data_IF_186529928010
#
_entry.id   IF_186529928010
#
_cell.length_a   1.000
_cell.length_b   1.000
_cell.length_c   1.000
_cell.angle_alpha   90.00
_cell.angle_beta   90.00
_cell.angle_gamma   90.00
#
_symmetry.space_group_name_H-M   'P 1'
#
loop_
_entity.id
_entity.type
_entity.pdbx_description
1 polymer ?
#
# COMPACT_ATOMS: atom_id res chain seq x y z
N UNK A 1 -0.91 27.26 6.63
CA UNK A 1 -2.15 27.38 6.25
C UNK A 1 -2.54 26.02 5.65
N UNK A 2 -3.83 25.15 5.76
CA UNK A 2 -3.94 23.77 6.16
C UNK A 2 -4.50 23.55 4.32
N UNK A 3 -3.86 23.24 3.54
CA UNK A 3 -4.61 23.33 2.50
C UNK A 3 -5.44 21.95 2.41
N UNK A 4 -6.44 22.11 1.81
CA UNK A 4 -7.79 21.12 2.00
C UNK A 4 -7.38 19.57 1.41
N UNK A 5 -7.14 18.72 2.12
CA UNK A 5 -7.06 17.66 1.63
C UNK A 5 -8.30 16.93 0.54
N UNK A 6 -8.07 16.77 -0.65
CA UNK A 6 -9.17 15.98 -1.54
C UNK A 6 -8.32 14.99 -2.25
N UNK A 7 -8.88 13.91 -2.69
CA UNK A 7 -8.04 12.88 -2.94
C UNK A 7 -7.39 13.26 -3.86
N UNK A 8 -6.34 11.97 -4.40
CA UNK A 8 -5.53 11.95 -5.07
C UNK A 8 -6.61 11.14 -6.49
N UNK A 9 -6.64 11.67 -7.53
CA UNK A 9 -7.18 11.13 -8.70
C UNK A 9 -5.96 11.13 -9.48
N UNK A 10 -5.54 9.93 -9.76
CA UNK A 10 -4.12 9.13 -10.65
C UNK A 10 -5.18 9.34 -12.21
N UNK A 11 -4.88 9.33 -13.18
CA UNK A 11 -5.53 9.26 -14.33
C UNK A 11 -5.76 7.88 -15.10
N UNK A 12 -6.97 7.21 -14.47
CA UNK A 12 -7.10 5.62 -14.55
C UNK A 12 -8.21 5.13 -14.19
N UNK A 13 -8.66 5.74 -13.06
CA UNK A 13 -10.05 5.65 -11.95
C UNK A 13 -10.73 6.40 -12.19
N UNK A 14 -11.78 5.97 -13.10
CA UNK A 14 -13.78 6.16 -12.95
C UNK A 14 -13.88 5.56 -11.87
N UNK A 15 -13.70 5.85 -10.64
CA UNK A 15 -15.18 5.55 -10.02
C UNK A 15 -15.79 6.69 -9.12
N UNK A 16 -16.92 7.00 -9.21
CA UNK A 16 -17.77 8.40 -9.15
C UNK A 16 -18.29 8.21 -7.64
N UNK A 17 -17.78 8.99 -7.36
CA UNK A 17 -18.41 10.04 -6.11
C UNK A 17 -19.52 11.38 -6.57
N UNK A 18 -20.89 10.96 -6.70
CA UNK A 18 -21.49 11.55 -7.20
C UNK A 18 -21.95 12.74 -6.50
N UNK A 19 -21.08 13.69 -6.36
CA UNK A 19 -22.00 15.17 -5.34
C UNK A 19 -22.61 15.42 -6.36
N UNK A 20 -23.29 15.71 -6.04
CA UNK A 20 -24.92 16.05 -6.58
C UNK A 20 -25.00 18.24 -6.20
N UNK A 21 -25.05 18.99 -7.00
CA UNK A 21 -25.14 20.24 -6.27
C UNK A 21 -26.86 20.24 -6.25
N UNK A 22 -27.02 20.61 -5.21
CA UNK A 22 -28.87 21.16 -4.73
C UNK A 22 -29.22 21.83 -5.91
N UNK A 23 -30.36 21.87 -6.22
CA UNK A 23 -30.67 22.24 -7.64
C UNK A 23 -32.37 22.45 -6.30
N UNK A 24 -32.95 23.81 -6.27
CA UNK A 24 -33.72 24.20 -5.86
C UNK A 24 -35.37 23.06 -6.34
N UNK A 25 -35.78 23.66 -4.93
CA UNK A 25 -37.17 22.78 -4.75
C UNK A 25 -38.38 23.64 -5.34
N UNK A 26 -39.02 23.34 -6.21
CA UNK A 26 -40.21 23.82 -6.56
C UNK A 26 -41.60 22.88 -6.90
N UNK A 27 -42.21 22.35 -5.78
CA UNK A 27 -43.53 21.62 -5.54
C UNK A 27 -44.12 21.33 -7.26
N UNK A 28 -44.96 20.01 -7.17
CA UNK A 28 -45.99 19.35 -8.26
C UNK A 28 -46.71 19.71 -8.62
N UNK A 29 -47.27 19.78 -9.86
CA UNK A 29 -48.84 19.49 -9.81
C UNK A 29 -49.16 17.75 -10.29
N UNK A 30 -50.03 17.05 -9.84
CA UNK A 30 -51.37 16.52 -9.66
C UNK A 30 -51.36 15.95 -11.07
N UNK A 31 -51.38 14.64 -11.19
CA UNK A 31 -51.93 13.79 -12.24
C UNK A 31 -53.65 13.87 -12.59
N UNK A 32 -54.40 13.29 -13.84
CA UNK A 32 -55.04 12.16 -13.59
C UNK A 32 -54.76 11.53 -15.01
N UNK A 33 -55.38 10.02 -14.27
CA UNK A 33 -55.34 9.15 -15.44
C UNK A 33 -56.13 8.75 -16.42
N UNK A 34 -55.53 8.25 -17.42
CA UNK A 34 -56.15 7.36 -18.32
C UNK A 34 -55.50 5.98 -18.39
N UNK A 35 -56.34 4.89 -18.14
CA UNK A 35 -55.82 3.78 -18.54
C UNK A 35 -56.60 3.00 -20.28
N UNK A 36 -56.18 2.38 -20.98
CA UNK A 36 -56.06 1.46 -21.72
C UNK A 36 -55.63 0.09 -22.45
N UNK A 37 -55.94 -0.97 -22.18
CA UNK A 37 -55.57 -2.03 -22.56
C UNK A 37 -54.27 -2.76 -23.02
N UNK A 38 -54.85 -4.22 -22.31
CA UNK A 38 -53.80 -5.49 -23.43
C UNK A 38 -54.27 -6.01 -23.74
N UNK A 39 -53.96 -6.70 -25.21
CA UNK A 39 -53.32 -7.92 -25.91
C UNK A 39 -53.33 -7.87 -26.99
N UNK A 40 -52.62 -9.16 -27.52
CA UNK A 40 -51.35 -9.44 -27.97
C UNK A 40 -50.88 -10.13 -29.12
N UNK A 41 -49.11 -10.22 -29.06
CA UNK A 41 -48.69 -11.10 -30.23
C UNK A 41 -48.83 -10.59 -31.57
N UNK A 42 -47.86 -10.23 -32.69
CA UNK A 42 -47.89 -11.06 -33.61
C UNK A 42 -46.52 -10.97 -34.05
N UNK A 43 -45.59 -11.89 -34.25
CA UNK A 43 -43.90 -11.75 -33.95
C UNK A 43 -42.98 -11.18 -35.57
N UNK A 44 -42.61 -10.23 -35.21
CA UNK A 44 -41.20 -10.08 -36.38
C UNK A 44 -39.82 -9.96 -36.05
N UNK A 45 -38.67 -11.37 -36.00
CA UNK A 45 -37.56 -11.16 -35.77
C UNK A 45 -36.74 -10.04 -36.77
N UNK A 46 -36.35 -8.79 -36.20
CA UNK A 46 -35.42 -7.72 -36.30
C UNK A 46 -34.38 -7.85 -35.51
N UNK A 47 -33.28 -8.48 -36.42
CA UNK A 47 -31.73 -8.47 -35.83
C UNK A 47 -31.47 -7.17 -35.39
N UNK A 48 -31.53 -7.65 -33.85
CA UNK A 48 -30.49 -6.58 -33.01
C UNK A 48 -29.07 -6.70 -33.50
N UNK A 49 -28.71 -5.19 -33.64
CA UNK A 49 -27.36 -5.04 -34.11
C UNK A 49 -27.24 -5.05 -32.59
N UNK A 50 -26.07 -5.32 -31.81
CA UNK A 50 -25.57 -5.46 -30.67
C UNK A 50 -24.59 -4.15 -30.99
N UNK A 51 -25.44 -2.68 -31.30
CA UNK A 51 -24.53 -1.40 -30.61
C UNK A 51 -23.71 -1.53 -29.31
N UNK A 52 -22.37 -1.63 -29.41
CA UNK A 52 -21.36 -1.40 -28.41
C UNK A 52 -21.35 -0.39 -27.92
N UNK A 53 -22.45 -0.39 -26.83
CA UNK A 53 -22.31 1.58 -26.13
C UNK A 53 -20.96 1.49 -25.95
N UNK A 54 -19.77 2.33 -26.86
CA UNK A 54 -18.86 2.67 -26.22
C UNK A 54 -19.16 3.20 -25.10
N UNK A 55 -18.54 3.71 -23.69
CA UNK A 55 -18.60 4.12 -22.60
C UNK A 55 -17.89 5.33 -23.00
N UNK A 56 -18.50 6.66 -23.13
CA UNK A 56 -18.40 7.62 -23.17
C UNK A 56 -17.29 8.33 -21.71
N UNK A 57 -16.03 8.36 -22.44
CA UNK A 57 -14.93 8.53 -21.70
C UNK A 57 -16.03 10.28 -21.09
N UNK A 58 -15.20 10.47 -20.14
CA UNK A 58 -15.37 11.64 -20.32
C UNK A 58 -14.35 12.61 -20.69
N UNK A 59 -14.32 13.38 -21.51
CA UNK A 59 -13.44 14.34 -22.14
C UNK A 59 -13.32 15.46 -21.32
N UNK A 60 -12.19 14.93 -20.09
CA UNK A 60 -11.26 15.86 -19.66
C UNK A 60 -10.56 16.53 -20.19
N UNK A 61 -10.18 18.02 -20.39
CA UNK A 61 -9.57 18.74 -20.98
C UNK A 61 -8.35 18.23 -20.79
N UNK A 62 -7.25 18.10 -21.84
CA UNK A 62 -5.75 17.86 -21.67
C UNK A 62 -5.19 18.59 -20.63
N UNK A 63 -4.75 18.40 -19.82
CA UNK A 63 -3.58 19.14 -18.62
C UNK A 63 -2.30 19.78 -19.95
N UNK A 64 -2.24 21.57 -19.44
CA UNK A 64 -1.52 22.37 -20.31
C UNK A 64 0.19 21.50 -19.72
N UNK A 65 1.01 21.96 -20.20
CA UNK A 65 2.48 21.85 -19.99
C UNK A 65 2.80 22.54 -19.52
N UNK A 66 3.09 24.06 -19.92
CA UNK A 66 3.98 25.07 -19.10
C UNK A 66 3.11 26.13 -19.29
N UNK A 67 3.24 26.56 -17.60
CA UNK A 67 2.05 27.66 -17.66
C UNK A 67 3.07 29.37 -18.24
N UNK A 68 2.16 30.15 -18.71
CA UNK A 68 2.16 31.29 -19.53
C UNK A 68 2.74 32.42 -18.50
N UNK A 69 1.57 32.12 -17.50
CA UNK A 69 1.86 33.45 -16.87
C UNK A 69 2.42 32.96 -15.62
N UNK A 70 3.06 34.02 -14.41
CA UNK A 70 3.60 33.99 -13.25
C UNK A 70 2.60 33.63 -12.47
N UNK A 71 1.16 33.80 -12.58
CA UNK A 71 0.75 33.43 -11.63
C UNK A 71 -0.44 32.62 -12.17
N UNK A 72 -0.68 31.17 -12.06
CA UNK A 72 -1.37 29.90 -12.53
C UNK A 72 -1.77 29.04 -11.86
N UNK A 73 -3.08 28.43 -11.96
CA UNK A 73 -3.76 27.37 -11.43
C UNK A 73 -3.34 25.96 -11.04
N UNK A 74 -2.21 25.48 -9.91
CA UNK A 74 -1.28 24.11 -10.39
C UNK A 74 -2.46 22.81 -11.36
N UNK A 75 -3.20 22.98 -10.80
CA UNK A 75 -4.24 21.88 -11.11
C UNK A 75 -5.09 21.86 -12.88
N UNK A 76 -4.25 23.00 -13.45
CA UNK A 76 -4.66 22.72 -15.33
C UNK A 76 -3.49 22.20 -15.60
N UNK A 77 -2.39 22.49 -15.17
CA UNK A 77 -1.23 22.02 -15.67
C UNK A 77 -0.61 20.71 -14.75
N UNK A 78 0.60 19.84 -15.91
CA UNK A 78 0.93 18.69 -15.78
C UNK A 78 1.62 19.27 -14.37
N UNK A 79 2.24 17.82 -13.55
CA UNK A 79 3.09 18.01 -12.89
C UNK A 79 4.11 18.16 -13.37
N UNK A 80 5.03 18.94 -12.90
CA UNK A 80 6.60 18.04 -13.41
C UNK A 80 7.29 16.93 -12.60
N UNK A 81 7.77 16.31 -13.71
CA UNK A 81 8.54 14.91 -13.54
C UNK A 81 10.44 15.51 -13.24
N UNK A 82 10.20 15.62 -12.08
CA UNK A 82 12.28 15.48 -11.45
C UNK A 82 13.21 13.89 -12.29
N UNK A 83 14.44 14.21 -12.66
CA UNK A 83 15.71 12.81 -11.89
C UNK A 83 15.89 13.10 -10.70
N UNK A 84 15.90 11.52 -10.37
CA UNK A 84 16.31 11.12 -8.59
C UNK A 84 17.73 12.38 -8.17
N UNK A 85 18.24 12.46 -9.13
CA UNK A 85 19.35 13.53 -8.42
C UNK A 85 18.57 14.98 -8.25
N UNK A 86 18.20 15.83 -9.29
CA UNK A 86 17.50 17.26 -9.01
C UNK A 86 16.70 17.08 -7.57
N UNK A 87 15.69 15.89 -7.66
CA UNK A 87 14.55 15.84 -6.96
C UNK A 87 15.27 15.77 -5.20
N UNK A 88 16.34 15.28 -5.10
CA UNK A 88 17.05 15.00 -3.54
C UNK A 88 17.89 16.34 -3.83
N UNK A 89 18.47 16.87 -4.45
CA UNK A 89 19.13 18.22 -4.40
C UNK A 89 18.21 19.52 -4.08
N UNK A 90 16.66 19.45 -4.13
CA UNK A 90 15.77 20.20 -4.31
C UNK A 90 15.08 20.04 -2.46
N UNK A 91 15.17 19.03 -2.58
CA UNK A 91 14.59 18.61 -1.24
C UNK A 91 15.44 18.84 0.11
N UNK A 92 17.24 18.85 -0.32
CA UNK A 92 17.97 19.78 0.38
C UNK A 92 18.12 20.99 1.09
N UNK A 93 17.56 21.95 -0.38
CA UNK A 93 17.55 23.30 -0.39
C UNK A 93 16.24 23.58 0.38
N UNK A 94 14.96 22.63 0.14
CA UNK A 94 13.48 23.15 1.19
C UNK A 94 13.80 23.00 2.78
N UNK A 95 14.81 21.78 2.68
CA UNK A 95 14.60 22.25 4.25
C UNK A 95 15.51 22.64 4.58
N UNK A 96 16.48 23.72 4.06
CA UNK A 96 17.31 24.90 4.73
C UNK A 96 16.82 25.98 4.45
N UNK A 97 15.59 25.89 3.48
CA UNK A 97 14.80 27.54 3.16
C UNK A 97 13.34 26.94 4.41
N UNK A 98 12.98 26.01 4.76
CA UNK A 98 11.47 25.84 5.28
C UNK A 98 12.29 26.05 7.12
N UNK A 99 13.64 26.12 7.14
CA UNK A 99 14.23 25.92 8.55
C UNK A 99 13.92 24.33 9.30
N UNK A 100 13.59 23.82 9.03
CA UNK A 100 13.50 22.32 9.09
C UNK A 100 14.34 21.63 10.22
N UNK A 101 13.80 20.46 10.73
CA UNK A 101 14.76 19.69 11.39
C UNK A 101 15.90 19.40 10.60
N UNK A 102 17.19 19.35 10.97
CA UNK A 102 18.63 18.65 10.12
C UNK A 102 18.29 17.38 10.01
N UNK A 103 17.88 15.91 10.27
CA UNK A 103 17.77 15.02 10.54
C UNK A 103 16.25 14.13 9.91
N UNK A 104 15.31 15.74 9.05
CA UNK A 104 14.38 14.69 8.76
C UNK A 104 14.11 13.65 8.19
N UNK A 105 13.04 13.01 8.17
CA UNK A 105 13.23 11.83 7.16
C UNK A 105 12.78 12.04 5.93
N UNK A 106 13.35 11.71 4.45
CA UNK A 106 12.73 11.54 3.55
C UNK A 106 11.76 9.83 3.05
N UNK A 107 10.32 10.19 2.32
CA UNK A 107 9.56 9.84 2.35
C UNK A 107 9.32 9.07 0.55
N UNK A 108 9.12 7.82 0.02
CA UNK A 108 9.35 7.44 -0.77
C UNK A 108 7.74 7.38 -0.78
N UNK A 109 6.32 7.76 -1.92
CA UNK A 109 5.04 7.46 -2.27
C UNK A 109 5.05 6.36 -3.47
N UNK A 110 4.87 5.52 -3.49
CA UNK A 110 4.37 4.29 -4.83
C UNK A 110 3.58 4.12 -5.00
N UNK A 111 2.68 4.33 -6.65
CA UNK A 111 1.19 3.99 -6.21
C UNK A 111 1.44 3.04 -7.37
N UNK A 112 0.85 1.40 -6.75
CA UNK A 112 0.74 0.50 -7.36
C UNK A 112 -0.88 0.22 -8.11
N UNK A 113 -0.73 -0.27 -9.30
CA UNK A 113 -1.47 -0.65 -10.12
C UNK A 113 -2.11 -2.24 -9.57
N UNK A 114 -2.39 -2.39 -8.63
CA UNK A 114 -3.35 -3.85 -8.25
C UNK A 114 -4.31 -4.48 -9.27
N UNK A 115 -4.84 -3.97 -10.04
CA UNK A 115 -5.99 -4.83 -10.94
C UNK A 115 -5.39 -5.45 -11.78
N UNK A 116 -6.02 -6.67 -11.77
CA UNK A 116 -5.70 -7.86 -12.93
C UNK A 116 -6.34 -7.58 -13.93
N UNK A 117 -6.30 -8.27 -15.41
CA UNK A 117 -7.51 -8.24 -16.06
C UNK A 117 -8.64 -9.08 -16.09
N UNK A 118 -8.20 -10.14 -14.82
CA UNK A 118 -9.17 -11.13 -14.60
C UNK A 118 -9.74 -10.76 -13.07
N UNK A 119 -10.74 -9.52 -12.84
CA UNK A 119 -11.73 -8.97 -11.63
C UNK A 119 -10.85 -10.09 -10.49
N UNK A 120 -9.93 -10.62 -10.77
CA UNK A 120 -8.70 -10.53 -9.35
C UNK A 120 -8.01 -9.41 -8.84
N UNK A 121 -8.02 -9.19 -7.80
CA UNK A 121 -7.25 -8.58 -7.42
C UNK A 121 -5.86 -9.17 -6.45
N UNK A 122 -4.92 -8.15 -6.58
CA UNK A 122 -3.59 -8.69 -5.54
C UNK A 122 -4.07 -8.13 -4.28
N UNK A 123 -3.65 -9.62 -3.41
CA UNK A 123 -3.78 -8.77 -2.24
C UNK A 123 -2.91 -8.25 -1.80
N UNK A 124 -3.11 -7.20 -0.69
CA UNK A 124 -2.05 -6.10 0.02
C UNK A 124 -1.34 -6.87 0.72
N UNK A 125 0.09 -7.11 0.13
CA UNK A 125 1.69 -7.57 0.65
C UNK A 125 2.30 -6.45 1.78
N UNK A 126 3.39 -7.50 2.29
CA UNK A 126 4.76 -6.66 2.84
C UNK A 126 5.44 -7.72 2.87
N UNK A 127 6.97 -6.77 2.63
CA UNK A 127 7.71 -7.08 1.95
C UNK A 127 9.19 -6.26 2.79
N UNK A 128 10.34 -7.29 2.83
CA UNK A 128 11.42 -6.81 3.75
C UNK A 128 12.61 -6.30 2.33
N UNK A 129 12.82 -5.35 2.38
CA UNK A 129 14.51 -4.78 1.54
C UNK A 129 15.99 -4.39 1.95
N UNK A 130 16.86 -5.26 2.05
CA UNK A 130 17.62 -4.44 2.59
C UNK A 130 18.60 -3.22 1.57
N UNK A 131 18.11 -1.71 2.54
CA UNK A 131 19.38 -0.61 1.78
C UNK A 131 20.71 -0.58 1.63
N UNK A 132 20.91 -0.31 0.38
CA UNK A 132 22.68 0.11 0.60
C UNK A 132 23.51 0.75 1.35
N UNK A 133 23.04 1.85 2.03
CA UNK A 133 23.23 2.68 2.96
C UNK A 133 21.89 2.74 4.26
N UNK A 134 22.71 2.66 5.47
CA UNK A 134 20.90 2.67 6.52
C UNK A 134 20.92 4.59 6.90
N UNK A 135 20.04 4.51 7.62
CA UNK A 135 19.25 5.99 7.57
C UNK A 135 18.80 5.58 8.84
N UNK A 136 18.45 4.89 10.19
CA UNK A 136 18.20 4.46 10.86
C UNK A 136 19.50 4.08 12.04
N UNK A 137 19.42 4.34 13.52
CA UNK A 137 20.67 3.94 14.17
C UNK A 137 20.03 2.85 15.15
N UNK A 138 18.50 2.60 15.30
CA UNK A 138 17.85 1.68 15.81
C UNK A 138 17.86 0.13 14.44
N UNK A 139 18.79 -0.69 15.39
CA UNK A 139 18.22 -2.00 14.79
C UNK A 139 17.05 -2.73 15.23
N UNK A 140 16.62 -3.36 14.41
CA UNK A 140 15.14 -4.35 14.53
C UNK A 140 15.50 -5.64 14.97
N UNK A 141 13.99 -5.55 16.32
CA UNK A 141 14.47 -6.82 17.25
C UNK A 141 14.64 -8.46 16.26
N UNK A 142 14.95 -8.92 16.52
CA UNK A 142 14.55 -10.25 15.72
C UNK A 142 14.05 -11.56 16.39
N UNK A 143 13.19 -12.36 16.73
CA UNK A 143 13.16 -13.30 17.42
C UNK A 143 13.14 -14.61 16.14
N UNK A 144 14.04 -15.65 16.60
CA UNK A 144 14.21 -17.00 16.03
C UNK A 144 13.78 -18.07 16.54
N UNK A 145 12.74 -18.74 16.49
CA UNK A 145 12.02 -19.66 16.30
C UNK A 145 13.36 -21.42 15.88
N UNK A 146 13.60 -21.70 17.05
CA UNK A 146 14.51 -22.94 17.08
C UNK A 146 13.95 -24.25 17.80
N UNK A 147 14.02 -25.69 17.84
CA UNK A 147 13.87 -26.73 17.94
C UNK A 147 15.71 -27.13 18.78
N UNK A 148 16.83 -26.80 17.63
CA UNK A 148 17.67 -27.84 17.51
C UNK A 148 18.35 -26.60 18.81
N UNK A 149 19.32 -27.00 19.54
CA UNK A 149 20.29 -25.95 20.65
C UNK A 149 21.33 -25.64 19.67
N UNK A 150 22.23 -26.51 18.58
CA UNK A 150 23.45 -25.94 17.60
C UNK A 150 22.86 -25.04 17.06
N UNK A 151 21.25 -24.98 16.36
CA UNK A 151 20.91 -23.68 15.75
C UNK A 151 20.33 -22.29 16.93
N UNK A 152 20.07 -22.61 18.00
CA UNK A 152 20.00 -21.50 18.78
C UNK A 152 20.99 -21.05 18.98
N UNK A 153 22.06 -21.86 19.26
CA UNK A 153 23.60 -21.11 19.63
C UNK A 153 23.87 -20.01 18.13
N UNK A 154 24.03 -20.89 17.33
CA UNK A 154 24.12 -20.05 15.70
C UNK A 154 23.11 -18.63 15.97
N UNK A 155 21.91 -18.85 16.17
CA UNK A 155 20.82 -17.30 16.23
C UNK A 155 21.46 -16.43 17.23
N UNK A 156 22.33 -16.86 18.00
CA UNK A 156 22.46 -15.94 19.70
C UNK A 156 23.79 -15.48 18.71
N UNK A 157 24.50 -15.83 18.68
CA UNK A 157 25.83 -15.53 18.28
C UNK A 157 25.80 -14.32 16.80
N UNK A 158 25.12 -14.64 15.99
CA UNK A 158 24.74 -13.97 14.73
C UNK A 158 23.70 -12.36 15.72
N UNK A 159 23.28 -12.32 16.64
CA UNK A 159 22.95 -11.03 17.52
C UNK A 159 21.50 -11.08 17.21
N UNK A 160 20.45 -12.36 17.11
CA UNK A 160 18.95 -13.17 17.53
C UNK A 160 19.05 -11.96 18.95
N UNK A 161 18.01 -11.16 19.42
CA UNK A 161 17.21 -10.59 20.44
C UNK A 161 16.71 -11.62 21.34
N UNK A 162 16.22 -12.23 20.44
CA UNK A 162 15.68 -13.81 21.77
C UNK A 162 15.54 -14.90 20.94
N UNK A 163 16.04 -15.95 21.46
CA UNK A 163 15.85 -16.84 20.64
C UNK A 163 15.26 -18.36 21.31
N UNK A 164 14.21 -19.25 21.08
CA UNK A 164 14.03 -20.20 21.91
C UNK A 164 12.33 -20.70 21.10
N UNK A 165 12.00 -22.12 21.37
CA UNK A 165 11.32 -22.76 20.77
C UNK A 165 10.01 -22.42 21.18
N UNK A 166 9.16 -23.70 21.72
CA UNK A 166 7.31 -23.34 22.45
C UNK A 166 7.36 -22.88 23.63
N UNK A 167 7.97 -22.23 23.86
CA UNK A 167 8.35 -22.18 25.11
C UNK A 167 7.76 -20.12 25.67
N UNK A 168 8.11 -19.95 23.85
CA UNK A 168 7.83 -18.30 23.72
C UNK A 168 6.49 -18.40 22.88
N UNK A 169 6.31 -19.59 22.92
CA UNK A 169 4.32 -18.97 22.27
C UNK A 169 3.56 -18.35 23.21
N UNK A 170 3.88 -18.70 24.61
CA UNK A 170 2.80 -18.46 25.59
C UNK A 170 3.05 -17.00 25.61
N UNK A 171 4.40 -16.75 26.02
CA UNK A 171 4.81 -15.09 26.38
C UNK A 171 4.42 -13.69 25.50
N UNK A 172 4.83 -14.36 23.98
CA UNK A 172 3.87 -13.83 22.86
C UNK A 172 2.35 -13.74 22.57
N UNK A 173 1.71 -14.77 23.19
CA UNK A 173 0.41 -14.91 23.22
C UNK A 173 -0.12 -13.83 24.08
N UNK A 174 0.45 -13.54 25.10
CA UNK A 174 0.38 -12.93 26.91
C UNK A 174 0.80 -10.88 26.16
N UNK A 175 1.37 -11.25 25.33
CA UNK A 175 1.84 -9.68 24.84
C UNK A 175 3.53 -9.16 25.70
N UNK A 176 3.74 -10.42 26.25
CA UNK A 176 5.06 -9.94 26.95
C UNK A 176 6.22 -9.75 26.41
N UNK A 177 6.09 -10.03 25.39
CA UNK A 177 7.40 -10.29 24.00
C UNK A 177 7.08 -9.42 22.97
N UNK A 178 7.59 -8.21 22.69
CA UNK A 178 7.66 -7.09 21.70
C UNK A 178 8.90 -6.94 20.86
N UNK A 179 8.73 -7.90 19.58
CA UNK A 179 9.79 -7.84 18.69
C UNK A 179 8.90 -7.38 17.51
N UNK A 180 10.34 -7.01 16.48
CA UNK A 180 9.80 -6.70 14.83
C UNK A 180 9.72 -7.70 14.13
N UNK A 181 10.50 -8.97 13.85
CA UNK A 181 10.24 -9.77 13.06
C UNK A 181 10.19 -10.99 13.59
N UNK A 182 9.78 -11.78 12.81
CA UNK A 182 9.86 -13.44 13.60
C UNK A 182 10.48 -14.05 12.42
N UNK A 183 11.44 -15.13 12.83
CA UNK A 183 12.28 -15.70 11.84
C UNK A 183 11.80 -17.38 12.05
N UNK A 184 11.78 -18.55 11.51
CA UNK A 184 11.80 -19.61 12.23
C UNK A 184 12.15 -20.58 11.29
N UNK A 185 12.89 -21.90 11.64
CA UNK A 185 13.17 -23.02 11.22
C UNK A 185 11.91 -23.88 10.81
N UNK A 186 12.28 -24.41 9.52
CA UNK A 186 11.12 -25.66 9.16
C UNK A 186 10.26 -26.60 10.08
N UNK A 187 11.35 -27.25 11.04
CA UNK A 187 11.31 -28.31 11.53
C UNK A 187 10.18 -27.53 13.60
N UNK A 188 10.01 -26.20 13.79
CA UNK A 188 9.68 -25.87 14.67
C UNK A 188 8.12 -25.43 14.18
N UNK A 189 7.70 -25.27 13.09
CA UNK A 189 6.50 -24.79 12.34
C UNK A 189 5.26 -24.90 12.45
N UNK A 190 5.11 -26.38 12.47
CA UNK A 190 3.44 -27.01 12.95
C UNK A 190 3.02 -26.60 14.55
N UNK A 191 4.54 -26.27 15.41
CA UNK A 191 3.89 -26.43 16.78
C UNK A 191 3.48 -24.64 16.86
N UNK A 192 4.00 -23.92 15.71
CA UNK A 192 3.84 -22.40 15.58
C UNK A 192 2.52 -21.81 14.95
N UNK A 193 1.85 -22.75 14.90
CA UNK A 193 0.36 -22.54 14.41
C UNK A 193 -0.84 -21.84 15.30
N UNK A 194 -0.91 -22.33 16.37
CA UNK A 194 -1.46 -21.13 17.24
C UNK A 194 -1.08 -19.45 16.96
N UNK A 195 0.18 -19.28 16.98
CA UNK A 195 0.49 -18.13 16.96
C UNK A 195 -0.05 -17.31 15.53
N UNK A 196 -0.70 -17.82 14.52
CA UNK A 196 -1.15 -17.60 13.29
C UNK A 196 -1.98 -16.22 13.17
N UNK A 197 -2.81 -16.60 13.85
CA UNK A 197 -3.94 -15.62 13.98
C UNK A 197 -3.32 -14.01 14.91
N UNK A 198 -2.66 -14.35 15.91
CA UNK A 198 -2.18 -13.15 16.32
C UNK A 198 -1.22 -12.56 15.69
N UNK A 199 -0.05 -13.03 14.99
CA UNK A 199 0.69 -12.58 13.83
C UNK A 199 0.45 -12.20 12.68
N UNK A 200 -0.69 -12.74 11.99
CA UNK A 200 -1.20 -12.58 11.17
C UNK A 200 -0.15 -12.00 9.66
N UNK A 201 0.30 -10.91 9.47
CA UNK A 201 1.37 -10.21 8.65
C UNK A 201 2.74 -10.56 9.03
N UNK A 202 3.28 -10.87 10.20
CA UNK A 202 4.06 -11.40 10.76
C UNK A 202 4.36 -12.43 10.87
N UNK A 203 3.83 -12.93 10.51
CA UNK A 203 3.98 -14.61 10.84
C UNK A 203 4.84 -15.51 9.92
N UNK A 204 5.63 -16.13 10.38
CA UNK A 204 6.98 -16.75 9.52
C UNK A 204 6.55 -17.50 8.48
N UNK A 205 6.81 -17.11 7.48
CA UNK A 205 6.88 -17.57 5.77
C UNK A 205 7.88 -17.58 4.68
N UNK A 206 7.58 -18.90 4.00
CA UNK A 206 8.92 -19.01 2.83
C UNK A 206 8.92 -17.55 1.81
N UNK A 207 7.71 -17.27 1.42
CA UNK A 207 7.41 -16.06 0.26
C UNK A 207 7.80 -14.78 1.16
N UNK A 208 8.53 -14.48 2.31
CA UNK A 208 8.87 -13.22 2.51
C UNK A 208 10.17 -13.64 2.99
N UNK A 209 10.78 -14.68 3.18
CA UNK A 209 12.39 -15.31 3.36
C UNK A 209 12.34 -15.42 4.73
N UNK A 210 11.66 -15.49 5.37
CA UNK A 210 11.88 -15.90 7.15
C UNK A 210 11.35 -17.22 7.41
N UNK A 211 11.22 -18.21 6.29
CA UNK A 211 11.27 -19.39 6.94
C UNK A 211 12.68 -19.90 6.32
N UNK A 212 13.12 -20.81 6.74
CA UNK A 212 14.70 -21.39 6.04
C UNK A 212 15.79 -21.81 7.13
N UNK A 213 16.43 -23.15 6.53
CA UNK A 213 17.25 -23.64 7.13
C UNK A 213 18.85 -22.21 7.90
N UNK A 214 19.12 -21.87 6.44
CA UNK A 214 19.18 -20.15 6.63
C UNK A 214 19.66 -19.41 8.07
N UNK A 215 19.58 -19.43 8.64
CA UNK A 215 19.42 -18.26 10.17
C UNK A 215 20.66 -17.53 9.78
N UNK A 216 22.14 -17.46 9.89
CA UNK A 216 22.24 -16.45 9.42
C UNK A 216 22.23 -15.43 8.71
N UNK A 217 22.11 -15.94 7.42
CA UNK A 217 21.46 -15.04 6.18
C UNK A 217 20.18 -14.39 6.09
N UNK A 218 19.37 -14.81 7.00
CA UNK A 218 17.91 -14.04 7.53
C UNK A 218 17.89 -13.17 8.43
N UNK A 219 18.97 -13.21 9.07
CA UNK A 219 18.54 -12.34 10.46
C UNK A 219 19.63 -11.27 10.20
N UNK A 220 20.36 -11.66 8.61
CA UNK A 220 21.09 -10.52 8.20
C UNK A 220 20.33 -9.52 7.86
N UNK A 221 19.27 -10.42 6.62
CA UNK A 221 18.11 -9.27 6.20
C UNK A 221 17.00 -8.95 7.12
N UNK A 222 17.01 -9.00 8.45
CA UNK A 222 16.00 -8.91 9.04
C UNK A 222 16.17 -7.78 10.12
N UNK A 223 17.42 -8.25 10.62
CA UNK A 223 18.10 -6.87 11.77
C UNK A 223 18.21 -5.89 10.84
N UNK A 224 18.43 -5.30 9.55
CA UNK A 224 18.81 -4.12 8.49
C UNK A 224 17.66 -3.83 7.88
N UNK A 225 17.08 -4.89 7.19
CA UNK A 225 15.91 -4.77 6.36
C UNK A 225 15.35 -3.87 6.78
N UNK A 226 14.74 -2.85 5.70
CA UNK A 226 13.31 -2.27 5.78
C UNK A 226 12.07 -3.31 5.48
N UNK A 227 10.92 -2.99 6.19
CA UNK A 227 9.55 -3.47 5.66
C UNK A 227 8.85 -2.21 5.00
N UNK A 228 8.69 -2.65 3.83
CA UNK A 228 7.12 -1.64 3.52
C UNK A 228 6.04 -2.79 3.15
N UNK A 229 4.70 -1.95 3.16
CA UNK A 229 3.62 -2.73 3.76
C UNK A 229 2.67 -1.26 1.99
N UNK A 230 1.95 -2.44 1.51
CA UNK A 230 0.84 -1.57 0.63
C UNK A 230 -0.27 -1.45 1.65
N UNK A 231 -0.31 -0.01 1.76
CA UNK A 231 -1.45 0.97 2.10
C UNK A 231 -2.57 0.81 1.10
N UNK A 232 -4.20 0.99 1.85
CA UNK A 232 -5.15 0.90 1.00
C UNK A 232 -5.38 0.54 -0.25
N UNK A 233 -4.80 -0.52 -0.19
CA UNK A 233 -4.79 -1.00 -1.47
C UNK A 233 -3.70 -1.17 -2.35
N UNK A 234 -2.95 0.17 -2.92
CA UNK A 234 -2.38 0.68 -4.02
C UNK A 234 -0.93 1.68 -3.29
N UNK A 235 -0.69 1.69 -1.95
CA UNK A 235 0.12 3.00 -1.91
C UNK A 235 1.09 2.43 -1.16
N UNK A 236 2.04 2.30 -1.66
CA UNK A 236 3.13 1.84 -0.22
C UNK A 236 4.08 3.50 -0.26
N UNK A 237 3.89 3.70 1.15
CA UNK A 237 4.39 4.96 1.91
C UNK A 237 5.79 4.60 2.97
N UNK A 238 6.91 4.62 2.38
CA UNK A 238 8.25 4.40 3.20
C UNK A 238 8.93 5.47 3.71
N UNK A 239 9.82 5.24 4.59
CA UNK A 239 10.99 6.06 5.02
C UNK A 239 12.22 5.51 4.36
N UNK A 240 13.10 6.26 3.50
CA UNK A 240 14.45 5.84 3.02
C UNK A 240 15.44 6.04 3.08
N UNK A 241 15.34 7.75 3.52
CA UNK A 241 16.32 8.01 3.56
C UNK A 241 16.45 9.41 4.96
N UNK A 242 17.32 10.00 5.27
CA UNK A 242 17.81 11.36 6.20
C UNK A 242 18.28 12.12 5.50
N UNK A 243 17.81 13.61 5.31
CA UNK A 243 18.23 14.39 4.64
C UNK A 243 19.52 14.97 4.97
#
# INVERSE_FOLDING_TARGET
ALAPHRGWIFPGLDHRLAAAPAMVSAAPPVRPYAAADKTPKKGSRKTKQEETKKKQVTRRWPLMSKPVDDVYLTWYYERPSYDVEEAVGMLKKFQELDFTYPKQYVYINVFLDMALQKKKKVDPFASTVLLPHRFTDEMNKVLVFTENEQEAEIARENGAAVVGGVELIKWILEDEIQVDFYIAVPAIMPKLIPLRNKLRRKYPSTKRNSLGHDIPKMLQLFREGLEYVVEDERVIKTRIARV
#
